data_IF_263958832965
#
_entry.id   IF_263958832965
#
_cell.length_a   1.000
_cell.length_b   1.000
_cell.length_c   1.000
_cell.angle_alpha   90.00
_cell.angle_beta   90.00
_cell.angle_gamma   90.00
#
_symmetry.space_group_name_H-M   'P 1'
#
loop_
_entity.id
_entity.type
_entity.pdbx_description
1 polymer ?
#
# COMPACT_ATOMS: atom_id res chain seq x y z
N UNK A 1 6.61 -1.17 4.56
CA UNK A 1 6.49 -3.07 4.99
C UNK A 1 6.18 -3.29 3.43
N UNK A 2 7.43 -4.00 2.82
CA UNK A 2 6.86 -4.81 1.33
C UNK A 2 6.03 -6.35 2.05
N UNK A 3 5.09 -5.82 1.60
CA UNK A 3 3.56 -6.64 1.95
C UNK A 3 3.94 -8.11 1.37
N UNK A 4 4.70 -8.21 0.02
CA UNK A 4 4.80 -9.52 -1.23
C UNK A 4 5.89 -10.07 -0.42
N UNK A 5 6.79 -9.61 0.40
CA UNK A 5 8.12 -10.38 0.83
C UNK A 5 8.09 -11.13 2.12
N UNK A 6 7.29 -10.02 3.13
CA UNK A 6 6.47 -10.54 4.36
C UNK A 6 5.55 -11.89 4.37
N UNK A 7 4.91 -12.01 3.16
CA UNK A 7 3.75 -12.59 2.74
C UNK A 7 4.63 -14.11 2.17
N UNK A 8 5.43 -13.98 1.64
CA UNK A 8 6.44 -14.76 1.15
C UNK A 8 7.16 -15.73 1.95
N UNK A 9 7.71 -15.01 2.75
CA UNK A 9 8.53 -15.41 4.36
C UNK A 9 7.65 -16.13 5.44
N UNK A 10 6.54 -15.67 6.01
CA UNK A 10 5.30 -16.44 6.36
C UNK A 10 5.02 -17.64 5.88
N UNK A 11 4.57 -17.90 4.42
CA UNK A 11 4.74 -18.75 3.80
C UNK A 11 5.16 -19.89 3.53
N UNK A 12 6.63 -19.49 3.55
CA UNK A 12 7.91 -20.55 3.65
C UNK A 12 7.93 -20.78 4.64
N UNK A 13 7.01 -21.03 6.03
CA UNK A 13 7.24 -20.90 7.57
C UNK A 13 5.75 -21.65 7.83
N UNK A 14 4.55 -21.40 6.73
CA UNK A 14 3.61 -22.50 7.10
C UNK A 14 3.71 -24.04 6.93
N UNK A 15 3.85 -24.91 8.13
CA UNK A 15 3.76 -26.13 7.87
C UNK A 15 2.56 -27.06 6.63
N UNK A 16 3.16 -27.91 5.76
CA UNK A 16 2.29 -28.11 5.36
C UNK A 16 0.99 -28.91 5.33
N UNK A 17 -0.39 -28.45 5.48
CA UNK A 17 -1.70 -28.61 5.95
C UNK A 17 -2.00 -29.63 4.88
N UNK A 18 -2.95 -30.25 5.44
CA UNK A 18 -4.13 -31.36 4.55
C UNK A 18 -5.45 -30.68 4.06
N UNK A 19 -5.86 -30.65 2.97
CA UNK A 19 -6.96 -30.29 2.66
C UNK A 19 -7.69 -29.23 2.53
N UNK A 20 -7.16 -27.99 2.90
CA UNK A 20 -8.00 -26.96 3.72
C UNK A 20 -6.84 -25.37 3.11
N UNK A 21 -7.70 -24.39 3.18
CA UNK A 21 -7.27 -23.13 2.99
C UNK A 21 -5.90 -22.77 3.47
N UNK A 22 -5.12 -23.16 2.84
CA UNK A 22 -3.69 -22.97 3.31
C UNK A 22 -3.33 -20.94 3.85
N UNK A 23 -3.23 -21.10 5.47
CA UNK A 23 -2.98 -20.24 6.13
C UNK A 23 -2.36 -19.12 4.98
N UNK A 24 -1.90 -18.03 5.11
CA UNK A 24 -1.23 -17.01 4.55
C UNK A 24 -1.41 -17.28 2.94
N UNK A 25 -2.42 -18.28 2.28
CA UNK A 25 -2.97 -18.08 0.91
C UNK A 25 -3.84 -16.50 0.69
N UNK A 26 -4.08 -16.05 -0.33
CA UNK A 26 -4.84 -15.02 -0.83
C UNK A 26 -6.15 -15.47 -0.93
N UNK A 27 -6.83 -16.72 -1.07
CA UNK A 27 -8.07 -17.25 -0.06
C UNK A 27 -7.97 -16.82 0.86
N UNK A 28 -7.32 -17.52 2.00
CA UNK A 28 -7.08 -17.31 3.32
C UNK A 28 -7.33 -15.89 3.68
N UNK A 29 -6.43 -14.75 3.34
CA UNK A 29 -6.25 -12.98 3.70
C UNK A 29 -7.42 -12.65 3.60
N UNK A 30 -8.18 -12.88 2.27
CA UNK A 30 -9.11 -12.95 1.41
C UNK A 30 -10.56 -12.89 2.81
N UNK A 31 -10.49 -14.16 2.99
CA UNK A 31 -11.61 -14.58 3.96
C UNK A 31 -11.50 -13.84 5.54
N UNK A 32 -10.20 -13.70 6.18
CA UNK A 32 -9.81 -13.22 7.07
C UNK A 32 -10.19 -11.61 7.34
N UNK A 33 -9.89 -10.76 5.95
CA UNK A 33 -10.47 -9.30 5.89
C UNK A 33 -11.94 -9.34 5.97
N UNK A 34 -12.51 -10.44 4.99
CA UNK A 34 -14.05 -10.68 5.29
C UNK A 34 -14.70 -10.70 7.02
N UNK A 35 -14.26 -11.47 7.27
CA UNK A 35 -14.39 -11.83 9.27
C UNK A 35 -14.12 -9.97 9.91
N UNK A 36 -12.92 -9.29 9.34
CA UNK A 36 -12.80 -8.36 10.24
C UNK A 36 -13.43 -6.91 9.49
N UNK A 37 -14.78 -6.73 8.67
CA UNK A 37 -15.21 -6.09 7.96
C UNK A 37 -14.70 -5.22 6.78
N UNK A 38 -13.07 -5.68 6.60
CA UNK A 38 -12.47 -4.93 5.91
C UNK A 38 -12.38 -5.54 4.22
N UNK A 39 -12.54 -4.83 3.27
CA UNK A 39 -12.37 -5.03 1.60
C UNK A 39 -11.60 -6.14 1.07
N UNK A 40 -12.22 -7.55 1.04
CA UNK A 40 -11.52 -8.80 1.01
C UNK A 40 -11.22 -8.24 -1.00
N UNK A 41 -10.89 -8.00 -1.74
CA UNK A 41 -10.51 -7.49 -2.87
C UNK A 41 -9.81 -6.79 -2.63
N UNK A 42 -9.27 -5.97 -1.77
CA UNK A 42 -7.74 -4.97 -1.50
C UNK A 42 -6.66 -5.93 -1.16
N UNK A 43 -7.26 -7.12 -0.59
CA UNK A 43 -5.81 -7.82 -0.39
C UNK A 43 -5.24 -8.09 -1.81
N UNK A 44 -5.25 -8.30 -2.88
CA UNK A 44 -4.35 -8.24 -4.10
C UNK A 44 -3.88 -7.30 -4.38
N UNK A 45 -4.50 -5.87 -4.66
CA UNK A 45 -3.84 -4.76 -4.91
C UNK A 45 -3.15 -4.02 -3.75
N UNK A 46 -3.28 -4.13 -2.31
CA UNK A 46 -1.96 -4.17 -0.99
C UNK A 46 -1.10 -5.13 -1.56
N UNK A 47 -1.09 -6.16 -1.23
CA UNK A 47 0.13 -7.53 -1.12
C UNK A 47 0.95 -7.09 -2.81
N UNK A 48 0.39 -6.61 -4.12
CA UNK A 48 1.24 -7.00 -5.28
C UNK A 48 1.22 -5.43 -5.89
N UNK A 49 0.58 -4.24 -5.11
CA UNK A 49 0.76 -2.53 -5.95
C UNK A 49 0.64 -2.26 -4.51
N UNK A 50 0.60 -2.15 -3.32
CA UNK A 50 0.49 -1.53 -2.15
C UNK A 50 -0.65 -0.62 -2.50
N UNK A 51 -1.66 -0.90 -2.87
CA UNK A 51 -2.73 0.35 -3.43
C UNK A 51 -4.20 -0.59 -2.48
N UNK A 52 -4.57 0.39 -1.37
CA UNK A 52 -5.62 0.11 -0.62
C UNK A 52 -5.88 1.21 0.04
N UNK A 53 -7.29 1.57 1.17
CA UNK A 53 -7.32 2.40 2.31
C UNK A 53 -6.49 2.13 3.30
N UNK A 54 -6.31 3.11 4.21
CA UNK A 54 -4.89 2.93 5.50
C UNK A 54 -6.01 1.66 5.89
N UNK A 55 -7.34 1.94 6.67
CA UNK A 55 -7.87 1.29 7.02
C UNK A 55 -7.87 -0.70 6.79
N UNK A 56 -7.37 -0.60 5.54
CA UNK A 56 -8.00 -2.19 5.02
C UNK A 56 -6.30 -2.66 4.91
N UNK A 57 -5.02 -1.49 4.73
CA UNK A 57 -4.06 -1.58 5.11
C UNK A 57 -3.76 -1.95 6.80
N UNK A 58 -4.54 -1.62 7.56
CA UNK A 58 -3.98 -1.91 8.85
C UNK A 58 -4.41 -3.40 9.50
N UNK A 59 -5.98 -3.56 8.99
CA UNK A 59 -6.53 -4.61 8.93
C UNK A 59 -5.60 -5.73 8.60
N UNK A 60 -5.14 -5.82 7.21
CA UNK A 60 -4.26 -7.09 6.64
C UNK A 60 -2.87 -6.88 6.99
N UNK A 61 -2.35 -6.17 7.88
CA UNK A 61 -0.97 -6.22 9.01
C UNK A 61 -1.43 -6.97 10.03
N UNK A 62 -2.98 -6.53 10.74
CA UNK A 62 -2.83 -7.36 11.95
C UNK A 62 -3.08 -8.96 11.50
N UNK A 63 -3.58 -8.84 10.52
CA UNK A 63 -4.07 -10.50 9.95
C UNK A 63 -2.76 -11.19 9.98
N UNK A 64 -1.91 -10.59 9.30
CA UNK A 64 -0.06 -10.93 9.07
C UNK A 64 0.58 -11.18 10.46
N UNK A 65 0.49 -9.89 11.04
CA UNK A 65 0.80 -9.52 12.69
C UNK A 65 0.20 -11.20 13.50
N UNK A 66 -1.11 -11.36 13.53
CA UNK A 66 -1.69 -12.63 13.90
C UNK A 66 -0.73 -13.98 13.65
N UNK A 67 -1.14 -14.19 12.15
CA UNK A 67 -0.26 -15.44 11.65
C UNK A 67 1.09 -15.54 12.26
N UNK A 68 1.98 -14.41 12.15
CA UNK A 68 3.52 -14.22 11.98
C UNK A 68 3.73 -14.83 13.89
N UNK A 69 2.71 -14.34 14.71
CA UNK A 69 2.76 -14.86 16.13
C UNK A 69 2.86 -16.42 16.06
N UNK A 70 1.82 -16.96 15.75
CA UNK A 70 1.09 -18.16 15.31
C UNK A 70 2.29 -19.30 15.03
N UNK A 71 3.15 -18.70 14.29
CA UNK A 71 4.38 -19.37 13.30
C UNK A 71 5.45 -19.03 14.02
N UNK A 72 5.43 -18.43 15.41
CA UNK A 72 6.37 -17.84 16.01
C UNK A 72 7.53 -16.71 16.11
N UNK A 73 7.11 -16.31 14.49
CA UNK A 73 8.00 -15.12 13.83
C UNK A 73 7.76 -14.13 13.73
N UNK A 74 7.44 -13.24 15.08
CA UNK A 74 7.23 -12.05 14.86
C UNK A 74 8.14 -10.88 13.73
N UNK A 75 6.72 -10.24 13.23
CA UNK A 75 6.85 -9.05 12.18
C UNK A 75 8.27 -8.17 12.68
N UNK A 76 8.94 -8.03 11.85
CA UNK A 76 9.85 -6.87 12.14
C UNK A 76 9.06 -5.72 12.00
N UNK A 77 9.25 -4.47 13.38
CA UNK A 77 9.08 -3.55 13.39
C UNK A 77 9.71 -2.39 12.85
N UNK A 78 8.66 -2.92 11.20
CA UNK A 78 9.27 -1.74 10.77
C UNK A 78 8.76 -0.35 10.97
N UNK A 79 9.25 0.53 10.57
CA UNK A 79 8.46 2.28 10.82
C UNK A 79 7.19 2.21 9.61
N UNK A 80 6.22 2.03 10.09
CA UNK A 80 4.95 2.57 9.68
C UNK A 80 5.77 3.92 8.64
N UNK A 81 5.46 3.52 7.89
CA UNK A 81 5.99 4.84 6.80
C UNK A 81 5.33 5.73 6.71
N UNK A 82 4.99 7.04 7.18
CA UNK A 82 4.20 7.81 8.20
C UNK A 82 3.39 8.13 7.12
N UNK A 83 2.29 7.69 7.36
CA UNK A 83 0.87 8.40 6.50
C UNK A 83 1.17 9.59 6.41
N UNK A 84 1.33 10.36 4.73
CA UNK A 84 1.41 11.46 4.88
C UNK A 84 0.15 11.88 5.61
N UNK A 85 0.24 12.80 6.70
CA UNK A 85 -0.80 13.14 7.90
C UNK A 85 -2.12 13.39 6.84
N UNK A 86 -3.06 12.39 7.82
CA UNK A 86 -4.66 12.56 7.36
C UNK A 86 -4.99 13.91 6.52
N UNK A 87 -4.80 15.10 6.95
CA UNK A 87 -5.49 16.22 6.66
C UNK A 87 -4.90 17.00 5.22
N UNK A 88 -3.70 16.52 4.50
CA UNK A 88 -3.16 17.30 3.24
C UNK A 88 -3.22 16.94 1.93
N UNK A 89 -3.80 15.65 2.04
CA UNK A 89 -4.66 15.07 0.91
C UNK A 89 -5.88 15.79 0.93
N UNK A 90 -6.48 16.02 2.01
CA UNK A 90 -8.44 16.35 1.54
C UNK A 90 -8.15 17.78 1.16
N UNK A 91 -7.02 18.41 0.84
CA UNK A 91 -7.62 19.55 -0.37
C UNK A 91 -7.20 19.15 -1.75
N UNK A 92 -6.92 18.25 -1.48
CA UNK A 92 -7.32 17.37 -3.44
C UNK A 92 -8.41 15.98 -3.49
N UNK A 93 -9.00 17.10 -4.34
CA UNK A 93 -10.07 16.20 -5.16
C UNK A 93 -10.41 14.79 -5.54
N UNK A 94 -11.25 14.14 -5.58
CA UNK A 94 -11.58 12.67 -5.62
C UNK A 94 -10.62 12.17 -7.03
N UNK A 95 -10.56 12.67 -7.89
CA UNK A 95 -9.58 12.43 -9.00
C UNK A 95 -8.40 12.43 -8.84
N UNK A 96 -7.59 13.71 -8.20
CA UNK A 96 -6.78 13.93 -7.86
C UNK A 96 -5.98 12.80 -7.28
N UNK A 97 -6.91 12.53 -6.15
CA UNK A 97 -6.51 11.46 -4.60
C UNK A 97 -6.04 10.28 -5.71
N UNK A 98 -6.96 9.89 -6.70
CA UNK A 98 -6.51 8.58 -7.91
C UNK A 98 -5.60 8.68 -8.25
N UNK A 99 -5.07 9.85 -9.20
CA UNK A 99 -3.89 9.99 -10.23
C UNK A 99 -2.56 9.45 -9.02
N UNK A 100 -3.04 10.70 -7.86
CA UNK A 100 -1.62 10.43 -6.69
C UNK A 100 -1.47 8.93 -6.78
N UNK A 101 -2.45 8.19 -6.00
CA UNK A 101 -2.17 6.78 -5.62
C UNK A 101 -1.45 5.86 -6.64
N UNK A 102 -1.95 5.82 -7.82
CA UNK A 102 -2.29 5.08 -9.18
C UNK A 102 -0.43 5.58 -9.23
N UNK A 103 0.06 6.71 -9.27
CA UNK A 103 1.35 7.30 -9.61
C UNK A 103 2.65 6.56 -8.73
N UNK A 104 2.12 6.91 -7.82
CA UNK A 104 3.41 6.46 -6.37
C UNK A 104 3.44 5.07 -6.31
N UNK A 105 2.51 4.15 -6.54
CA UNK A 105 1.99 2.83 -6.66
C UNK A 105 2.62 2.23 -7.65
N UNK A 106 2.72 2.66 -9.12
CA UNK A 106 3.81 2.52 -9.81
C UNK A 106 5.22 2.88 -10.06
N UNK A 107 5.63 4.01 -9.33
CA UNK A 107 6.76 4.29 -9.20
C UNK A 107 7.11 3.24 -7.76
N UNK A 108 6.70 2.22 -7.13
CA UNK A 108 7.03 1.78 -5.97
C UNK A 108 7.00 0.58 -6.62
N UNK A 109 6.19 -0.54 -7.65
CA UNK A 109 6.60 -1.21 -8.27
C UNK A 109 7.84 -1.47 -9.04
N UNK A 110 8.62 -0.79 -9.15
CA UNK A 110 9.47 -0.86 -9.75
C UNK A 110 9.08 -0.27 -11.79
N UNK A 111 8.12 0.52 -11.51
CA UNK A 111 7.47 0.46 -13.32
C UNK A 111 7.85 2.36 -13.25
N UNK A 112 7.97 2.68 -14.51
CA UNK A 112 8.18 4.31 -14.47
C UNK A 112 6.99 4.84 -15.30
N UNK A 113 5.41 5.15 -14.51
CA UNK A 113 4.75 5.61 -14.76
C UNK A 113 4.66 7.20 -15.55
N UNK A 114 3.74 7.47 -16.52
CA UNK A 114 3.68 8.97 -16.80
C UNK A 114 2.40 9.48 -16.41
N UNK A 115 2.22 11.15 -16.00
CA UNK A 115 1.21 11.27 -15.20
C UNK A 115 1.55 13.05 -15.72
N UNK A 116 0.60 13.03 -16.62
CA UNK A 116 0.09 14.60 -17.19
C UNK A 116 -1.30 15.23 -16.17
N UNK A 117 -1.16 16.34 -15.72
CA UNK A 117 -1.70 17.03 -15.07
C UNK A 117 -1.92 18.14 -15.93
N UNK A 118 -3.37 18.73 -16.20
CA UNK A 118 -3.91 19.82 -16.85
C UNK A 118 -5.06 20.30 -15.95
N UNK A 119 -5.43 21.18 -16.18
CA UNK A 119 -6.37 21.88 -15.53
C UNK A 119 -6.28 23.90 -15.56
N UNK A 120 -7.27 24.74 -15.17
CA UNK A 120 -7.21 25.78 -15.22
C UNK A 120 -6.27 26.21 -13.88
N UNK A 121 -5.71 27.69 -14.07
CA UNK A 121 -5.14 28.26 -12.71
C UNK A 121 -6.20 28.27 -11.57
N UNK A 122 -5.54 27.71 -10.23
CA UNK A 122 -5.80 27.68 -9.19
C UNK A 122 -6.20 26.36 -8.80
N UNK A 123 -6.62 25.26 -9.83
CA UNK A 123 -7.21 23.86 -9.85
C UNK A 123 -6.04 22.91 -8.84
N UNK A 124 -4.96 23.42 -8.43
CA UNK A 124 -4.18 22.44 -7.51
C UNK A 124 -3.06 21.85 -8.23
N UNK A 125 -2.76 22.48 -9.07
CA UNK A 125 -1.91 21.34 -9.94
C UNK A 125 -0.29 21.05 -9.13
N UNK A 126 -0.26 22.19 -8.67
CA UNK A 126 1.40 22.65 -7.83
C UNK A 126 0.79 21.84 -6.77
N UNK A 127 0.18 21.70 -6.04
CA UNK A 127 -0.20 21.14 -4.95
C UNK A 127 -0.14 19.83 -5.06
N UNK A 128 -1.06 19.26 -5.93
CA UNK A 128 -0.39 17.25 -6.46
C UNK A 128 0.85 16.90 -6.68
N UNK A 129 1.58 18.11 -7.47
CA UNK A 129 3.14 17.67 -8.12
C UNK A 129 3.82 17.07 -6.75
N UNK A 130 3.72 18.55 -5.70
CA UNK A 130 4.46 18.60 -4.74
C UNK A 130 4.01 17.52 -3.49
N UNK A 131 2.91 16.96 -3.69
CA UNK A 131 2.92 15.81 -3.01
C UNK A 131 3.21 14.58 -3.59
N UNK A 132 3.11 14.34 -4.91
CA UNK A 132 4.13 13.16 -5.72
C UNK A 132 5.42 12.77 -5.54
N UNK A 133 6.02 14.41 -5.20
CA UNK A 133 7.65 14.75 -4.64
C UNK A 133 7.49 14.18 -3.70
N UNK A 134 7.34 14.68 -2.48
CA UNK A 134 6.85 14.16 -1.27
C UNK A 134 6.85 12.79 -1.22
N UNK A 135 6.30 12.00 -1.66
CA UNK A 135 5.90 10.86 -1.52
C UNK A 135 6.94 9.94 -1.97
N UNK A 136 7.26 10.82 -3.19
CA UNK A 136 8.30 9.63 -3.91
C UNK A 136 9.82 9.53 -2.94
N UNK A 137 10.22 11.30 -2.31
CA UNK A 137 11.17 11.27 -1.47
C UNK A 137 10.99 10.33 -0.20
N UNK A 138 10.11 10.21 0.66
CA UNK A 138 9.82 9.55 1.53
C UNK A 138 10.52 8.08 1.02
N UNK A 139 9.92 7.50 -0.25
CA UNK A 139 10.54 5.77 -0.15
C UNK A 139 12.01 5.93 -1.14
N UNK A 140 12.49 7.19 -0.97
CA UNK A 140 14.50 6.88 -1.31
C UNK A 140 14.28 7.44 -2.64
N UNK A 141 13.27 7.45 -3.34
CA UNK A 141 13.39 7.80 -5.00
C UNK A 141 14.14 9.14 -5.07
N UNK A 142 15.01 9.48 -6.01
CA UNK A 142 15.67 10.89 -6.31
C UNK A 142 14.47 11.43 -6.77
N UNK A 143 14.19 12.57 -6.73
CA UNK A 143 13.46 13.44 -7.22
C UNK A 143 13.94 14.65 -8.19
N UNK A 144 13.90 15.12 -9.33
CA UNK A 144 14.44 16.43 -9.58
C UNK A 144 12.86 17.51 -10.07
N UNK A 145 13.20 18.65 -9.73
CA UNK A 145 12.11 19.32 -9.84
C UNK A 145 12.62 20.34 -11.33
N UNK A 146 12.13 20.11 -12.12
CA UNK A 146 12.20 21.32 -13.38
C UNK A 146 11.31 22.47 -13.21
N UNK A 147 12.27 23.90 -13.08
CA UNK A 147 11.28 25.18 -12.84
C UNK A 147 12.24 25.45 -14.51
N UNK A 148 10.97 25.81 -15.05
CA UNK A 148 11.11 26.05 -16.28
C UNK A 148 11.11 27.91 -16.20
#
# INVERSE_FOLDING_TARGET
MDWKATLNDLRGRVPPGGGGVVPGSLRWLEARMRERGANPSSVRNIVYRDVGTARDKGQLRAVLEELARELGAPLPDGPVGAAPAPDDLELLGRSKKRAFRQFTAGVRAGRAPRLIVSGPPGAGKTVLLSRVAAALEAQGVPVVTLRL
#
